data_IF_737070897864
#
_entry.id   IF_737070897864
#
_cell.length_a   1.000
_cell.length_b   1.000
_cell.length_c   1.000
_cell.angle_alpha   90.00
_cell.angle_beta   90.00
_cell.angle_gamma   90.00
#
_symmetry.space_group_name_H-M   'P 1'
#
loop_
_entity.id
_entity.type
_entity.pdbx_description
1 polymer ?
#
# COMPACT_ATOMS: atom_id res chain seq x y z
N UNK A 1 -7.79 0.14 15.72
CA UNK A 1 -8.09 -0.82 16.30
C UNK A 1 -7.93 -0.27 18.06
N UNK A 2 -8.78 -0.29 19.17
CA UNK A 2 -8.66 -0.70 20.37
C UNK A 2 -7.68 -1.61 20.98
N UNK A 3 -6.94 -0.76 21.67
CA UNK A 3 -6.22 -1.86 22.49
C UNK A 3 -6.96 -2.30 23.96
N UNK A 4 -6.89 -3.27 24.53
CA UNK A 4 -7.74 -3.74 25.70
C UNK A 4 -7.42 -3.55 27.00
N UNK A 5 -6.75 -2.39 26.99
CA UNK A 5 -5.87 -2.04 28.33
C UNK A 5 -6.22 -0.66 28.71
N UNK A 6 -7.12 0.18 27.86
CA UNK A 6 -7.64 1.47 27.61
C UNK A 6 -6.32 2.62 27.09
N UNK A 7 -5.48 1.85 26.87
CA UNK A 7 -4.08 2.50 26.16
C UNK A 7 -4.51 3.26 24.86
N UNK A 8 -3.14 4.27 24.42
CA UNK A 8 -3.98 5.23 23.42
C UNK A 8 -3.88 4.40 22.11
N UNK A 9 -4.77 4.62 21.34
CA UNK A 9 -5.01 4.31 20.13
C UNK A 9 -4.43 4.94 19.19
N UNK A 10 -3.93 4.39 18.21
CA UNK A 10 -3.67 5.28 16.99
C UNK A 10 -4.28 5.67 15.65
N UNK A 11 -5.13 6.69 15.23
CA UNK A 11 -5.60 6.40 14.25
C UNK A 11 -5.17 7.54 12.65
N UNK A 12 -4.79 6.69 11.71
CA UNK A 12 -4.39 7.03 10.53
C UNK A 12 -4.88 7.92 9.77
N UNK A 13 -5.02 8.79 8.71
CA UNK A 13 -5.72 9.43 7.68
C UNK A 13 -5.68 8.29 6.67
N UNK A 14 -6.79 7.81 6.44
CA UNK A 14 -6.80 7.13 5.05
C UNK A 14 -6.61 7.47 4.04
N UNK A 15 -5.86 7.85 2.98
CA UNK A 15 -5.78 8.58 1.42
C UNK A 15 -6.91 8.44 1.09
N UNK A 16 -8.00 7.24 0.79
CA UNK A 16 -9.02 7.49 0.39
C UNK A 16 -10.25 8.58 1.15
N UNK A 17 -10.11 8.96 2.80
CA UNK A 17 -10.92 10.01 2.88
C UNK A 17 -10.49 11.54 2.57
N UNK A 18 -9.51 11.50 2.47
CA UNK A 18 -9.05 13.22 1.24
C UNK A 18 -9.23 13.23 -0.02
N UNK A 19 -9.75 12.01 -0.96
CA UNK A 19 -9.88 12.16 -2.28
C UNK A 19 -11.14 11.54 -2.45
N UNK A 20 -12.10 10.76 -1.71
CA UNK A 20 -13.66 10.07 -1.79
C UNK A 20 -14.46 10.98 -0.93
N UNK A 21 -14.41 11.98 -0.29
CA UNK A 21 -15.55 12.68 1.07
C UNK A 21 -16.27 11.54 2.01
N UNK A 22 -16.47 12.23 2.78
CA UNK A 22 -17.32 11.02 4.09
C UNK A 22 -18.52 11.42 4.21
N UNK A 23 -19.06 10.34 4.44
CA UNK A 23 -20.95 10.28 5.04
C UNK A 23 -20.68 10.65 6.05
N UNK A 24 -21.27 11.32 6.57
CA UNK A 24 -21.80 11.98 7.87
C UNK A 24 -23.39 11.65 8.61
N UNK A 25 -23.42 11.19 9.32
CA UNK A 25 -24.84 11.15 10.26
C UNK A 25 -25.09 12.05 11.52
N UNK A 26 -26.10 12.01 11.68
CA UNK A 26 -26.78 13.54 12.41
C UNK A 26 -26.35 12.29 13.77
N UNK A 27 -25.82 12.99 15.14
CA UNK A 27 -25.64 12.32 16.54
C UNK A 27 -26.67 12.94 17.12
N UNK A 28 -26.78 14.09 17.01
CA UNK A 28 -27.35 14.60 17.95
C UNK A 28 -27.46 16.32 18.10
N UNK A 29 -28.69 17.07 18.32
CA UNK A 29 -28.24 18.58 18.68
C UNK A 29 -27.33 19.23 20.17
N UNK A 30 -26.63 20.05 20.22
CA UNK A 30 -26.35 20.61 21.53
C UNK A 30 -25.61 21.71 21.24
N UNK A 31 -26.26 23.00 22.07
CA UNK A 31 -25.45 23.73 22.44
C UNK A 31 -25.37 24.84 21.30
N UNK A 32 -26.40 25.29 20.35
CA UNK A 32 -26.93 25.71 19.27
C UNK A 32 -26.21 25.03 18.04
N UNK A 33 -25.86 23.97 18.29
CA UNK A 33 -25.06 23.06 16.96
C UNK A 33 -25.57 21.47 16.71
N UNK A 34 -25.38 21.04 15.27
CA UNK A 34 -25.68 20.20 15.34
C UNK A 34 -24.57 19.11 15.17
N UNK A 35 -24.61 18.19 15.73
CA UNK A 35 -23.70 17.21 16.03
C UNK A 35 -23.64 16.25 15.02
N UNK A 36 -22.68 15.49 14.76
CA UNK A 36 -22.28 14.22 12.97
C UNK A 36 -21.39 13.72 13.61
N UNK A 37 -21.28 12.61 12.87
CA UNK A 37 -20.20 11.56 13.02
C UNK A 37 -19.96 11.32 12.02
N UNK A 38 -18.91 11.19 11.39
CA UNK A 38 -18.35 9.99 10.07
C UNK A 38 -18.67 8.65 10.38
N UNK A 39 -19.47 8.22 9.83
CA UNK A 39 -19.67 6.56 9.48
C UNK A 39 -18.25 6.04 9.39
N UNK A 40 -17.45 6.00 8.61
CA UNK A 40 -16.21 5.77 8.22
C UNK A 40 -15.32 5.95 9.15
N UNK A 41 -14.89 6.88 9.37
CA UNK A 41 -13.55 6.96 10.44
C UNK A 41 -13.87 7.48 12.31
N UNK A 42 -15.24 7.64 12.31
CA UNK A 42 -15.76 8.30 13.74
C UNK A 42 -15.11 9.85 14.27
N UNK A 43 -14.82 10.68 13.16
CA UNK A 43 -14.24 11.43 13.03
C UNK A 43 -15.63 12.75 13.43
N UNK A 44 -15.76 12.77 14.32
CA UNK A 44 -17.14 14.34 14.60
C UNK A 44 -17.25 15.01 14.31
N UNK A 45 -18.07 15.83 13.72
CA UNK A 45 -18.19 17.23 13.10
C UNK A 45 -19.52 17.92 13.75
N UNK A 46 -19.35 19.83 14.53
CA UNK A 46 -20.28 20.18 14.69
C UNK A 46 -20.71 21.84 14.26
N UNK A 47 -21.81 21.74 13.65
CA UNK A 47 -22.46 22.80 12.69
C UNK A 47 -22.97 24.07 13.31
N UNK A 48 -22.74 25.00 13.32
CA UNK A 48 -23.82 26.00 14.11
C UNK A 48 -25.11 25.94 13.02
N UNK A 49 -26.31 25.64 14.26
CA UNK A 49 -27.59 25.65 13.42
C UNK A 49 -28.21 27.03 12.31
N UNK A 50 -27.73 28.49 12.93
CA UNK A 50 -28.00 29.29 12.30
C UNK A 50 -27.15 29.58 11.19
N UNK A 51 -25.81 28.96 11.16
CA UNK A 51 -24.44 29.52 10.18
C UNK A 51 -24.89 28.20 8.50
N UNK A 52 -24.80 27.18 9.34
CA UNK A 52 -24.48 25.51 8.83
C UNK A 52 -25.26 25.19 7.29
N UNK A 53 -25.18 24.88 6.13
CA UNK A 53 -26.31 24.11 5.33
C UNK A 53 -26.43 22.99 5.46
N UNK A 54 -25.56 22.34 6.36
CA UNK A 54 -25.80 21.10 6.65
C UNK A 54 -26.31 20.85 8.38
N UNK A 55 -26.68 21.52 8.96
CA UNK A 55 -27.14 21.34 10.42
C UNK A 55 -28.20 21.06 10.83
N UNK A 56 -29.08 21.46 9.61
CA UNK A 56 -30.66 20.49 9.82
C UNK A 56 -30.76 19.02 8.94
N UNK A 57 -29.52 18.51 8.15
CA UNK A 57 -29.86 17.42 7.98
C UNK A 57 -29.36 16.00 8.41
N UNK A 58 -30.28 15.01 8.48
CA UNK A 58 -30.23 13.90 8.76
C UNK A 58 -28.88 13.00 8.42
N UNK A 59 -28.30 13.17 6.98
CA UNK A 59 -27.18 13.05 6.59
C UNK A 59 -26.76 13.55 5.17
N UNK A 60 -25.37 13.66 5.50
CA UNK A 60 -24.85 14.40 4.18
C UNK A 60 -23.34 14.09 4.15
N UNK A 61 -23.26 14.17 2.32
CA UNK A 61 -21.51 13.54 2.10
C UNK A 61 -20.54 14.81 1.75
N UNK A 62 -20.02 15.12 2.57
CA UNK A 62 -18.96 16.17 2.50
C UNK A 62 -17.70 15.94 2.78
N UNK A 63 -16.50 16.43 1.74
CA UNK A 63 -15.00 16.39 1.87
C UNK A 63 -14.32 17.19 2.82
N UNK A 64 -13.29 16.63 3.47
CA UNK A 64 -12.45 17.18 4.59
C UNK A 64 -11.65 18.16 3.85
N UNK A 65 -11.83 19.59 3.89
CA UNK A 65 -11.07 20.46 3.74
C UNK A 65 -9.40 20.34 3.62
N UNK A 66 -8.57 20.20 2.79
CA UNK A 66 -7.28 20.35 2.97
C UNK A 66 -6.59 21.68 4.12
N UNK A 67 -7.54 22.74 3.93
CA UNK A 67 -6.78 24.27 4.66
C UNK A 67 -7.12 24.18 5.46
N UNK A 68 -7.20 23.25 6.82
CA UNK A 68 -7.38 23.26 7.75
C UNK A 68 -5.97 22.96 8.29
N UNK A 69 -5.14 22.12 7.61
CA UNK A 69 -3.71 21.74 7.78
C UNK A 69 -2.79 22.83 7.69
N UNK A 70 -2.86 23.33 6.77
CA UNK A 70 -2.05 24.35 6.09
C UNK A 70 -1.85 25.79 6.28
N UNK A 71 -3.07 26.41 6.71
CA UNK A 71 -3.27 28.12 7.34
C UNK A 71 -3.59 27.95 8.82
N UNK A 72 -4.61 27.44 8.97
CA UNK A 72 -5.36 27.48 10.19
C UNK A 72 -6.88 27.64 9.77
N UNK A 73 -7.69 27.75 10.80
CA UNK A 73 -9.03 28.63 10.84
C UNK A 73 -9.16 29.14 12.31
N UNK A 74 -10.37 29.83 11.73
CA UNK A 74 -11.22 30.43 12.81
C UNK A 74 -12.10 30.03 13.72
N UNK A 75 -11.99 29.66 14.87
CA UNK A 75 -12.66 28.57 15.43
C UNK A 75 -13.72 29.58 16.77
N UNK A 76 -14.57 29.67 17.09
CA UNK A 76 -15.60 29.68 18.55
C UNK A 76 -15.56 29.09 19.40
N UNK A 77 -15.71 29.45 20.74
CA UNK A 77 -16.04 28.54 21.77
C UNK A 77 -17.76 28.30 21.73
N UNK A 78 -17.68 26.74 22.00
CA UNK A 78 -18.91 25.75 21.96
C UNK A 78 -19.32 26.07 23.23
N UNK A 79 -18.82 25.30 24.01
CA UNK A 79 -19.37 24.99 25.32
C UNK A 79 -17.60 24.32 26.45
N UNK A 80 -17.77 24.49 27.30
CA UNK A 80 -16.90 23.95 28.50
C UNK A 80 -17.24 22.78 29.15
N UNK A 81 -16.50 21.92 28.80
CA UNK A 81 -15.99 20.53 29.33
C UNK A 81 -15.04 19.64 30.41
N UNK A 82 -15.31 20.34 31.78
CA UNK A 82 -14.47 20.06 33.04
C UNK A 82 -13.46 21.51 32.69
N UNK A 83 -12.32 21.21 32.58
CA UNK A 83 -11.09 21.88 32.25
C UNK A 83 -10.87 22.29 30.77
N UNK A 84 -11.34 21.96 29.69
CA UNK A 84 -11.20 21.91 28.50
C UNK A 84 -12.61 22.67 27.95
N UNK A 85 -12.15 23.56 26.85
CA UNK A 85 -13.29 23.92 25.98
C UNK A 85 -13.06 23.43 24.66
N UNK A 86 -14.72 23.02 24.34
CA UNK A 86 -15.07 22.58 23.13
C UNK A 86 -15.25 23.89 22.26
N UNK A 87 -14.47 24.01 21.30
CA UNK A 87 -14.39 24.61 19.94
C UNK A 87 -15.03 24.59 18.49
N UNK A 88 -15.34 25.51 17.70
CA UNK A 88 -16.04 24.84 16.46
C UNK A 88 -15.20 25.12 15.37
N UNK A 89 -15.02 25.23 14.13
CA UNK A 89 -15.09 25.80 12.90
C UNK A 89 -15.69 25.81 12.29
N UNK A 90 -15.93 27.12 11.11
CA UNK A 90 -16.54 27.33 9.80
C UNK A 90 -16.72 26.03 9.39
N UNK A 91 -15.60 25.06 9.22
CA UNK A 91 -15.70 23.85 8.61
C UNK A 91 -16.25 23.01 9.25
N UNK A 92 -16.60 22.79 10.43
CA UNK A 92 -17.50 21.78 11.19
C UNK A 92 -16.14 20.92 12.02
N UNK A 93 -15.32 20.90 11.70
CA UNK A 93 -14.13 20.39 13.11
C UNK A 93 -14.52 21.01 14.32
N UNK A 94 -14.63 20.11 15.27
CA UNK A 94 -14.50 20.68 16.96
C UNK A 94 -12.82 20.35 17.40
N UNK A 95 -13.11 21.09 18.22
CA UNK A 95 -11.02 20.57 19.36
C UNK A 95 -11.56 21.03 20.71
N UNK A 96 -11.06 19.96 21.47
CA UNK A 96 -11.19 19.94 22.66
C UNK A 96 -9.80 20.41 23.50
N UNK A 97 -9.55 21.54 24.08
CA UNK A 97 -8.49 22.10 24.13
C UNK A 97 -8.20 22.81 25.54
N UNK A 98 -7.53 23.23 26.48
CA UNK A 98 -7.45 23.46 27.71
C UNK A 98 -7.35 25.53 27.93
N UNK A 99 -7.16 26.10 26.16
CA UNK A 99 -6.84 27.20 26.28
C UNK A 99 -7.75 28.04 26.64
N UNK A 100 -8.54 29.04 27.60
CA UNK A 100 -9.05 29.87 27.40
C UNK A 100 -9.07 30.86 25.88
N UNK A 101 -10.04 31.39 25.27
CA UNK A 101 -9.90 31.94 24.40
C UNK A 101 -9.41 31.85 22.81
N UNK A 102 -9.41 30.69 22.65
CA UNK A 102 -8.45 30.29 21.20
C UNK A 102 -9.01 31.39 20.16
N UNK A 103 -8.94 32.29 19.32
CA UNK A 103 -9.35 32.35 18.12
C UNK A 103 -9.11 31.60 16.66
N UNK A 104 -8.12 31.27 16.84
CA UNK A 104 -7.69 30.38 15.41
C UNK A 104 -6.68 28.96 16.18
N UNK A 105 -6.93 28.07 15.38
CA UNK A 105 -6.24 26.85 15.47
C UNK A 105 -5.82 26.05 14.35
N UNK A 106 -4.58 25.58 14.42
CA UNK A 106 -3.77 25.06 13.49
C UNK A 106 -3.49 23.40 13.54
N UNK A 107 -3.99 22.44 13.08
CA UNK A 107 -3.59 21.17 12.62
C UNK A 107 -2.13 21.11 13.21
N UNK A 108 -1.86 19.77 13.58
CA UNK A 108 -0.43 19.73 14.12
C UNK A 108 0.29 19.22 12.92
N UNK A 109 1.37 19.68 12.20
CA UNK A 109 2.02 18.58 11.13
C UNK A 109 2.04 17.25 11.39
N UNK A 110 2.44 16.82 12.28
CA UNK A 110 2.71 15.16 12.74
C UNK A 110 1.28 14.65 12.89
N UNK A 111 0.22 15.13 13.22
CA UNK A 111 -1.02 14.13 13.21
C UNK A 111 -1.47 14.60 11.51
N UNK A 112 -1.08 14.88 10.60
CA UNK A 112 -1.50 15.32 9.48
C UNK A 112 -0.26 13.90 8.69
N UNK A 113 0.70 14.03 9.36
CA UNK A 113 1.93 12.68 8.59
C UNK A 113 1.38 11.41 9.06
N UNK A 114 1.77 11.60 10.43
CA UNK A 114 1.75 9.82 11.12
C UNK A 114 0.29 9.62 11.71
N UNK A 115 -0.99 10.90 11.63
CA UNK A 115 -1.99 10.17 12.19
C UNK A 115 -2.12 10.66 13.61
N UNK A 116 -3.62 9.86 14.51
CA UNK A 116 -3.60 10.74 15.95
C UNK A 116 -3.67 9.53 16.62
N UNK A 117 -2.82 10.22 17.49
CA UNK A 117 -2.84 9.33 19.13
C UNK A 117 -3.64 9.94 20.10
N UNK A 118 -4.89 8.82 20.10
CA UNK A 118 -6.15 9.21 21.03
C UNK A 118 -6.11 8.70 22.26
N UNK A 119 -6.72 9.22 23.48
CA UNK A 119 -7.03 8.71 24.68
C UNK A 119 -8.42 8.97 24.99
N UNK A 120 -9.33 7.51 25.35
CA UNK A 120 -10.53 8.25 26.18
C UNK A 120 -10.54 9.51 26.92
N UNK A 121 -11.76 10.15 26.74
CA UNK A 121 -12.10 11.55 27.22
C UNK A 121 -12.99 11.22 28.09
N UNK A 122 -14.58 10.61 27.69
CA UNK A 122 -15.87 10.71 27.98
C UNK A 122 -17.06 9.79 27.10
N UNK A 123 -18.01 9.93 27.22
CA UNK A 123 -18.81 8.93 26.74
C UNK A 123 -19.74 10.23 26.54
N UNK A 124 -20.43 9.87 25.09
CA UNK A 124 -21.41 10.93 24.30
C UNK A 124 -22.56 9.84 24.31
N UNK A 125 -23.56 10.21 24.95
CA UNK A 125 -24.31 9.24 24.85
C UNK A 125 -24.63 7.32 24.69
N UNK A 126 -24.47 6.96 24.35
CA UNK A 126 -23.57 5.62 23.70
C UNK A 126 -22.55 5.03 22.71
N UNK A 127 -21.90 6.07 22.33
CA UNK A 127 -20.68 6.24 21.74
C UNK A 127 -19.44 7.03 22.93
N UNK A 128 -18.39 5.92 22.27
CA UNK A 128 -17.36 6.38 23.52
C UNK A 128 -16.30 7.51 23.18
N UNK A 129 -16.01 8.93 23.39
CA UNK A 129 -15.41 9.63 22.80
C UNK A 129 -14.38 9.92 22.94
N UNK A 130 -13.26 9.10 22.17
CA UNK A 130 -11.81 9.80 22.11
C UNK A 130 -11.11 11.55 22.54
N UNK A 131 -10.21 11.64 22.76
CA UNK A 131 -9.28 12.92 22.75
C UNK A 131 -7.95 12.36 21.43
N UNK A 132 -7.56 13.47 20.71
CA UNK A 132 -6.03 13.32 19.89
C UNK A 132 -5.34 13.95 21.60
N UNK A 133 -4.01 13.61 21.73
CA UNK A 133 -3.41 14.24 22.75
C UNK A 133 -2.34 15.60 21.91
N UNK A 134 -2.14 15.25 20.92
CA UNK A 134 -1.63 16.50 20.27
C UNK A 134 -2.04 17.63 19.47
N UNK A 135 -3.65 17.37 19.35
CA UNK A 135 -4.45 17.95 18.69
C UNK A 135 -5.85 18.70 19.39
N UNK A 136 -6.27 17.68 20.13
CA UNK A 136 -7.25 18.05 21.41
C UNK A 136 -8.57 17.65 20.14
N UNK A 137 -8.76 17.18 19.09
CA UNK A 137 -9.81 16.28 18.19
C UNK A 137 -10.59 15.07 18.95
N UNK A 138 -11.15 15.72 18.89
CA UNK A 138 -12.23 14.49 19.24
C UNK A 138 -12.23 13.62 18.33
N UNK A 139 -13.14 11.79 19.07
CA UNK A 139 -13.25 10.84 17.92
C UNK A 139 -13.99 10.05 18.60
N UNK A 140 -15.15 10.29 18.28
CA UNK A 140 -16.07 9.42 18.38
C UNK A 140 -16.68 7.47 17.48
N UNK A 141 -15.63 7.13 18.18
CA UNK A 141 -15.64 5.38 17.71
C UNK A 141 -16.55 4.56 18.69
N UNK A 142 -17.92 4.23 17.38
CA UNK A 142 -18.12 3.00 18.36
C UNK A 142 -17.43 1.77 18.44
N UNK A 143 -17.89 1.08 19.17
CA UNK A 143 -16.91 -0.45 19.71
C UNK A 143 -17.55 -1.26 18.53
N UNK A 144 -16.70 -1.06 17.47
CA UNK A 144 -17.77 -1.64 16.44
C UNK A 144 -19.35 -1.63 16.48
N UNK A 145 -19.73 -1.80 14.97
CA UNK A 145 -20.90 -2.33 15.02
C UNK A 145 -20.96 -3.50 16.07
N UNK A 146 -21.88 -3.61 17.03
CA UNK A 146 -22.02 -5.63 17.61
C UNK A 146 -22.50 -5.75 15.89
N UNK A 147 -21.50 -6.83 15.87
CA UNK A 147 -21.74 -8.09 14.32
C UNK A 147 -23.33 -7.99 15.27
N UNK A 148 -24.32 -6.98 14.70
CA UNK A 148 -25.57 -8.32 14.51
C UNK A 148 -25.49 -9.09 13.63
N UNK A 149 -25.34 -10.01 13.95
CA UNK A 149 -26.05 -11.51 13.51
C UNK A 149 -27.49 -11.30 13.07
N UNK A 150 -27.65 -10.45 12.75
CA UNK A 150 -28.37 -10.19 11.44
C UNK A 150 -27.90 -10.69 10.10
N UNK A 151 -27.71 -12.12 10.37
CA UNK A 151 -27.94 -12.62 8.94
C UNK A 151 -28.84 -11.28 7.81
N UNK A 152 -28.26 -10.50 7.72
CA UNK A 152 -28.70 -9.80 5.87
C UNK A 152 -27.77 -10.72 5.39
N UNK A 153 -28.21 -11.26 4.23
CA UNK A 153 -27.35 -11.59 3.36
C UNK A 153 -27.19 -11.30 1.93
N UNK A 154 -25.91 -10.18 2.81
CA UNK A 154 -25.13 -8.74 1.82
C UNK A 154 -24.61 -9.68 1.08
N UNK A 155 -25.19 -10.55 0.41
CA UNK A 155 -24.10 -10.49 -0.98
C UNK A 155 -23.50 -9.31 -1.46
N UNK A 156 -22.18 -8.99 -1.48
CA UNK A 156 -21.58 -8.09 -2.21
C UNK A 156 -21.73 -7.24 -3.78
N UNK A 157 -22.26 -6.24 -3.42
CA UNK A 157 -22.93 -5.56 -5.05
C UNK A 157 -21.86 -6.04 -5.47
N UNK A 158 -22.53 -6.07 -7.09
CA UNK A 158 -22.13 -6.17 -8.20
C UNK A 158 -20.27 -4.75 -8.44
N UNK A 159 -20.41 -4.00 -7.96
CA UNK A 159 -19.42 -2.74 -7.73
C UNK A 159 -18.36 -3.24 -6.74
N UNK A 160 -18.87 -3.60 -5.80
CA UNK A 160 -17.52 -4.13 -4.78
C UNK A 160 -17.06 -5.19 -5.35
N UNK A 161 -17.72 -6.29 -5.96
CA UNK A 161 -17.27 -7.52 -6.84
C UNK A 161 -16.43 -7.24 -7.93
N UNK A 162 -16.80 -6.69 -8.62
CA UNK A 162 -16.17 -6.20 -9.98
C UNK A 162 -14.81 -4.99 -9.22
N UNK A 163 -14.81 -4.14 -8.37
CA UNK A 163 -13.44 -3.62 -7.69
C UNK A 163 -12.78 -4.54 -7.06
N UNK A 164 -13.73 -5.74 -6.79
CA UNK A 164 -12.44 -6.80 -5.74
C UNK A 164 -11.63 -7.71 -7.04
N UNK A 165 -12.28 -8.11 -8.11
CA UNK A 165 -11.21 -8.65 -9.25
C UNK A 165 -10.43 -7.55 -9.66
N UNK A 166 -10.36 -6.13 -9.92
CA UNK A 166 -9.85 -5.64 -10.57
C UNK A 166 -8.68 -5.38 -9.83
N UNK A 167 -8.96 -5.22 -8.17
CA UNK A 167 -7.67 -5.23 -7.41
C UNK A 167 -6.82 -6.50 -7.16
N UNK A 168 -7.27 -7.55 -7.41
CA UNK A 168 -6.79 -8.81 -7.79
C UNK A 168 -5.66 -8.86 -8.95
N UNK A 169 -5.76 -7.99 -9.97
CA UNK A 169 -4.62 -7.78 -10.93
C UNK A 169 -3.56 -7.51 -10.25
N UNK A 170 -3.31 -6.47 -9.31
CA UNK A 170 -2.67 -5.74 -8.81
C UNK A 170 -2.06 -4.73 -9.38
N UNK A 171 -2.57 -3.98 -10.74
CA UNK A 171 -2.32 -3.17 -11.23
C UNK A 171 -0.74 -1.78 -10.66
N UNK A 172 -0.54 -1.83 -9.22
CA UNK A 172 0.55 -1.77 -8.46
C UNK A 172 1.67 -2.25 -9.01
N UNK A 173 1.96 -3.51 -9.45
CA UNK A 173 3.24 -4.38 -9.74
C UNK A 173 3.37 -4.03 -11.19
N UNK A 174 2.61 -3.57 -12.30
CA UNK A 174 2.80 -3.52 -12.93
C UNK A 174 3.84 -2.51 -13.64
N UNK A 175 4.38 -1.69 -12.85
CA UNK A 175 5.86 -0.99 -12.66
C UNK A 175 6.73 -1.45 -13.49
N UNK A 176 6.56 -2.78 -12.87
CA UNK A 176 7.75 -3.93 -13.23
C UNK A 176 7.82 -3.94 -14.91
N UNK A 177 6.61 -4.02 -15.37
CA UNK A 177 6.39 -3.76 -17.03
C UNK A 177 7.49 -2.67 -17.59
N UNK A 178 8.03 -1.86 -17.55
CA UNK A 178 9.19 -0.88 -17.18
C UNK A 178 10.47 -1.82 -17.93
N UNK A 179 10.73 -2.81 -17.03
CA UNK A 179 11.79 -3.67 -17.55
C UNK A 179 11.79 -4.66 -19.23
N UNK A 180 10.76 -4.47 -19.34
CA UNK A 180 10.11 -5.39 -21.20
C UNK A 180 10.28 -3.88 -22.09
N UNK A 181 9.61 -2.84 -21.64
CA UNK A 181 9.92 -1.61 -22.51
C UNK A 181 11.42 -1.22 -22.56
N UNK A 182 12.32 -1.32 -21.02
CA UNK A 182 13.87 -0.90 -21.38
C UNK A 182 14.18 -2.11 -22.45
N UNK A 183 14.07 -3.33 -22.32
CA UNK A 183 14.82 -4.55 -23.05
C UNK A 183 14.47 -4.01 -24.32
N UNK A 184 13.33 -3.83 -24.31
CA UNK A 184 12.89 -3.11 -26.27
C UNK A 184 14.10 -2.03 -26.55
N UNK A 185 13.93 -1.40 -25.60
CA UNK A 185 14.70 0.12 -26.25
C UNK A 185 16.04 -0.12 -26.43
N UNK A 186 16.64 -1.16 -25.56
CA UNK A 186 18.20 -1.49 -25.69
C UNK A 186 18.61 -1.69 -27.57
N UNK A 187 17.58 -2.36 -28.07
CA UNK A 187 17.53 -2.93 -29.78
C UNK A 187 17.19 -1.99 -30.10
N UNK A 188 16.29 -1.47 -30.29
CA UNK A 188 15.81 -0.46 -31.18
C UNK A 188 15.20 0.55 -30.61
N UNK A 189 15.91 2.08 -31.32
CA UNK A 189 15.87 3.53 -31.03
C UNK A 189 14.55 3.68 -30.89
N UNK A 190 14.26 4.87 -30.19
CA UNK A 190 13.03 5.41 -30.40
C UNK A 190 11.84 4.32 -30.13
N UNK A 191 10.44 5.03 -30.52
CA UNK A 191 9.35 4.73 -30.26
C UNK A 191 7.94 4.66 -31.62
N UNK A 192 8.75 3.63 -32.46
CA UNK A 192 7.88 3.74 -33.57
C UNK A 192 6.52 3.04 -33.40
N UNK A 193 5.21 3.65 -33.94
CA UNK A 193 3.93 3.22 -33.49
C UNK A 193 3.73 1.57 -33.19
N UNK A 194 4.35 0.70 -34.09
CA UNK A 194 4.47 -0.43 -34.68
C UNK A 194 5.15 -1.05 -32.99
N UNK A 195 5.76 -0.45 -32.56
CA UNK A 195 6.45 -1.05 -31.17
C UNK A 195 5.78 -0.61 -29.86
N UNK A 196 5.29 0.59 -29.90
CA UNK A 196 3.73 1.00 -29.11
C UNK A 196 2.67 0.16 -29.14
N UNK A 197 2.37 -0.14 -30.31
CA UNK A 197 1.18 -1.71 -29.98
C UNK A 197 1.67 -2.86 -30.15
N UNK A 198 2.60 -3.06 -30.23
CA UNK A 198 3.05 -4.33 -29.91
C UNK A 198 3.36 -4.65 -28.30
N UNK A 199 3.91 -3.58 -27.57
CA UNK A 199 4.29 -3.36 -26.23
C UNK A 199 2.82 -2.91 -25.63
N UNK A 200 1.58 -2.44 -26.17
CA UNK A 200 0.54 -2.30 -25.34
C UNK A 200 -0.03 -3.61 -25.43
N UNK A 201 0.02 -4.35 -26.24
CA UNK A 201 -0.82 -5.76 -26.22
C UNK A 201 -0.28 -6.45 -25.37
N UNK A 202 1.37 -6.88 -25.59
CA UNK A 202 2.31 -7.65 -24.84
C UNK A 202 1.89 -7.26 -23.22
N UNK A 203 1.53 -6.22 -22.85
CA UNK A 203 1.22 -5.49 -21.65
C UNK A 203 -0.12 -5.96 -21.45
N UNK A 204 -1.36 -6.09 -22.17
CA UNK A 204 -2.61 -6.36 -21.68
C UNK A 204 -1.80 -8.04 -21.81
N UNK A 205 -1.71 -8.96 -22.67
CA UNK A 205 -1.00 -10.00 -22.65
C UNK A 205 -0.89 -10.66 -21.48
N UNK A 206 0.07 -10.30 -20.76
CA UNK A 206 1.34 -11.02 -20.12
C UNK A 206 1.30 -10.02 -19.24
N UNK A 207 1.38 -8.59 -18.57
CA UNK A 207 1.11 -7.80 -17.37
C UNK A 207 -0.25 -8.44 -16.67
N UNK A 208 -1.49 -8.02 -17.69
CA UNK A 208 -2.76 -7.76 -17.07
C UNK A 208 -3.46 -9.30 -16.96
N UNK A 209 -3.23 -9.90 -18.11
CA UNK A 209 -4.05 -11.55 -18.11
C UNK A 209 -2.69 -12.65 -17.51
N UNK A 210 -1.66 -12.85 -17.53
CA UNK A 210 -0.50 -13.70 -17.32
C UNK A 210 -0.41 -13.62 -15.91
N UNK A 211 0.32 -12.12 -15.55
CA UNK A 211 1.03 -11.75 -14.21
C UNK A 211 -0.58 -11.63 -13.24
N UNK A 212 -1.53 -11.32 -13.73
CA UNK A 212 -2.79 -10.86 -12.62
C UNK A 212 -3.69 -12.14 -12.24
N UNK A 213 -3.50 -12.86 -13.02
CA UNK A 213 -3.95 -13.97 -12.86
C UNK A 213 -2.94 -14.91 -11.65
N UNK A 214 -1.27 -15.17 -12.01
CA UNK A 214 -0.68 -15.11 -11.17
C UNK A 214 -0.08 -14.96 -9.88
N UNK A 215 -0.69 -13.42 -10.04
CA UNK A 215 -0.86 -12.65 -8.34
C UNK A 215 -2.01 -13.28 -7.78
N UNK A 216 -3.25 -13.23 -8.53
CA UNK A 216 -4.55 -13.87 -7.86
C UNK A 216 -4.13 -15.05 -7.14
N UNK A 217 -3.57 -16.04 -7.87
CA UNK A 217 -3.28 -17.79 -7.36
C UNK A 217 -2.34 -17.34 -6.16
N UNK A 218 -1.39 -15.92 -5.95
CA UNK A 218 -0.99 -16.07 -5.17
C UNK A 218 -1.28 -15.99 -3.80
N UNK A 219 -2.59 -14.48 -3.73
CA UNK A 219 -3.31 -13.74 -3.15
C UNK A 219 -4.52 -15.00 -2.76
N UNK A 220 -4.52 -16.43 -3.10
CA UNK A 220 -5.24 -17.58 -3.40
C UNK A 220 -4.40 -18.61 -1.75
N UNK A 221 -3.06 -18.77 -2.49
CA UNK A 221 -2.09 -19.89 -1.62
C UNK A 221 -1.78 -19.17 -0.63
N UNK A 222 -1.87 -17.65 -0.12
CA UNK A 222 -1.93 -16.77 1.10
C UNK A 222 -2.64 -16.33 1.46
N UNK A 223 -3.82 -17.14 1.23
CA UNK A 223 -5.49 -16.74 1.65
C UNK A 223 -5.36 -16.48 3.44
N UNK A 224 -5.25 -18.12 3.68
CA UNK A 224 -5.48 -18.23 5.48
C UNK A 224 -4.43 -17.26 6.45
N UNK A 225 -3.29 -17.71 5.72
CA UNK A 225 -1.92 -16.58 6.12
C UNK A 225 -2.35 -15.30 6.43
N UNK A 226 -2.91 -14.28 5.04
CA UNK A 226 -3.59 -13.04 4.74
C UNK A 226 -4.08 -12.62 5.70
N UNK A 227 -5.12 -13.60 5.58
CA UNK A 227 -6.16 -12.80 6.50
C UNK A 227 -5.78 -12.55 8.06
N UNK A 228 -4.70 -13.23 8.99
CA UNK A 228 -4.40 -13.03 9.90
C UNK A 228 -3.61 -11.52 9.89
N UNK A 229 -3.17 -11.40 8.82
CA UNK A 229 -2.02 -9.96 8.86
C UNK A 229 -2.80 -8.55 8.94
N UNK A 230 -2.47 -7.35 9.24
CA UNK A 230 -2.75 -6.06 9.87
C UNK A 230 -3.53 -5.20 9.11
N UNK A 231 -2.89 -5.50 7.67
CA UNK A 231 -3.00 -4.73 6.63
C UNK A 231 -3.95 -5.79 5.52
N UNK A 232 -3.00 -6.95 5.11
CA UNK A 232 -3.72 -8.05 3.99
C UNK A 232 -5.20 -8.39 4.28
N UNK A 233 -5.66 -8.74 5.37
CA UNK A 233 -6.97 -8.81 5.52
C UNK A 233 -8.27 -8.15 5.02
N UNK A 234 -7.47 -6.73 4.76
CA UNK A 234 -8.40 -5.77 4.09
C UNK A 234 -8.54 -6.00 2.61
N UNK A 235 -7.51 -6.98 1.65
CA UNK A 235 -7.32 -7.14 0.62
C UNK A 235 -9.05 -8.13 -0.21
N UNK A 236 -9.32 -8.27 -1.14
CA UNK A 236 -10.40 -8.83 -1.65
C UNK A 236 -11.10 -10.31 -1.17
N UNK A 237 -10.30 -11.20 -1.56
CA UNK A 237 -10.23 -12.52 -0.96
C UNK A 237 -10.25 -12.51 0.27
N UNK A 238 -9.14 -11.84 0.79
CA UNK A 238 -9.30 -12.36 2.62
C UNK A 238 -10.49 -11.59 3.25
N UNK A 239 -10.96 -10.72 2.71
CA UNK A 239 -11.55 -9.59 3.39
C UNK A 239 -13.45 -9.87 3.42
N UNK A 240 -13.00 -11.17 2.53
CA UNK A 240 -14.83 -11.86 1.62
C UNK A 240 -15.46 -11.42 0.75
N UNK A 241 -15.16 -9.98 -0.06
CA UNK A 241 -15.51 -9.72 -1.06
C UNK A 241 -15.44 -10.37 -1.92
N UNK A 242 -14.66 -11.30 -2.22
CA UNK A 242 -14.92 -11.99 -3.72
C UNK A 242 -14.19 -14.06 -2.96
N UNK A 243 -15.57 -14.42 -3.32
CA UNK A 243 -15.70 -15.78 -2.81
C UNK A 243 -14.42 -16.73 -3.44
N UNK A 244 -13.65 -17.52 -2.62
CA UNK A 244 -12.59 -17.91 -3.14
C UNK A 244 -12.69 -19.27 -5.16
N UNK A 245 -14.09 -19.60 -4.36
CA UNK A 245 -14.35 -20.27 -5.96
C UNK A 245 -14.18 -19.37 -7.09
N UNK A 246 -15.02 -17.98 -6.82
CA UNK A 246 -14.64 -17.09 -7.87
C UNK A 246 -13.16 -16.66 -8.05
N UNK A 247 -11.93 -16.44 -7.21
CA UNK A 247 -10.64 -16.26 -7.41
C UNK A 247 -9.73 -17.08 -8.08
N UNK A 248 -10.54 -18.08 -8.00
CA UNK A 248 -9.74 -19.43 -8.85
C UNK A 248 -10.29 -19.59 -10.08
N UNK A 249 -11.30 -19.79 -10.54
CA UNK A 249 -12.30 -19.19 -11.87
C UNK A 249 -11.77 -17.93 -12.41
N UNK A 250 -11.69 -17.17 -11.78
CA UNK A 250 -11.05 -15.83 -12.06
C UNK A 250 -9.28 -15.77 -12.50
N UNK A 251 -8.16 -16.53 -11.31
CA UNK A 251 -6.59 -16.76 -11.60
C UNK A 251 -7.04 -17.70 -12.93
N UNK A 252 -7.29 -18.72 -13.09
CA UNK A 252 -7.32 -19.34 -14.08
C UNK A 252 -8.01 -19.21 -15.84
N UNK A 253 -8.82 -18.27 -15.76
CA UNK A 253 -9.25 -18.09 -16.90
C UNK A 253 -8.07 -16.79 -17.08
N UNK A 254 -7.51 -16.21 -16.38
CA UNK A 254 -6.61 -14.79 -17.22
C UNK A 254 -5.39 -15.59 -17.03
N UNK A 255 -4.60 -16.64 -16.56
CA UNK A 255 -3.74 -17.77 -16.67
C UNK A 255 -3.91 -17.97 -18.10
N UNK A 256 -5.07 -18.77 -18.53
CA UNK A 256 -5.03 -19.10 -19.69
C UNK A 256 -5.13 -18.65 -20.72
N UNK A 257 -5.91 -17.64 -20.97
CA UNK A 257 -6.10 -16.18 -21.75
C UNK A 257 -4.96 -15.48 -21.94
N UNK A 258 -4.30 -15.23 -20.56
CA UNK A 258 -2.45 -14.64 -20.98
C UNK A 258 -1.28 -15.72 -21.66
N UNK A 259 -1.90 -17.19 -21.40
CA UNK A 259 -1.03 -17.62 -22.34
C UNK A 259 -1.63 -18.19 -23.72
N UNK A 260 -3.02 -17.99 -23.69
CA UNK A 260 -3.54 -18.10 -25.41
C UNK A 260 -3.17 -17.02 -26.08
N UNK A 261 -3.17 -15.80 -25.62
CA UNK A 261 -2.67 -14.91 -26.10
C UNK A 261 -1.56 -14.45 -26.45
N UNK A 262 -0.51 -15.45 -25.59
CA UNK A 262 0.62 -15.38 -25.81
C UNK A 262 0.99 -16.10 -26.92
N UNK A 263 0.34 -17.11 -26.98
CA UNK A 263 0.79 -18.16 -28.02
C UNK A 263 0.45 -17.77 -29.35
N UNK A 264 -0.47 -17.19 -29.41
CA UNK A 264 -1.20 -16.62 -30.56
C UNK A 264 -0.77 -15.40 -31.49
N UNK A 265 -0.22 -14.74 -30.09
CA UNK A 265 0.87 -13.27 -30.79
C UNK A 265 1.84 -12.77 -31.17
N UNK A 266 2.64 -13.45 -30.21
CA UNK A 266 4.19 -13.22 -30.45
C UNK A 266 5.39 -14.16 -30.60
N UNK A 267 4.88 -15.18 -31.16
CA UNK A 267 5.81 -16.49 -31.60
C UNK A 267 6.48 -16.92 -30.72
N UNK A 268 6.51 -17.86 -30.98
CA UNK A 268 7.28 -19.38 -29.89
C UNK A 268 9.10 -18.63 -29.14
N UNK A 269 9.60 -18.04 -29.48
CA UNK A 269 10.80 -17.19 -28.54
C UNK A 269 10.10 -16.42 -27.49
N UNK A 270 8.94 -15.22 -27.80
CA UNK A 270 8.38 -14.58 -26.49
C UNK A 270 7.21 -16.06 -25.43
N UNK A 271 6.67 -16.65 -26.33
CA UNK A 271 6.00 -17.81 -25.97
C UNK A 271 6.63 -18.25 -24.86
N UNK A 272 8.04 -18.96 -25.25
CA UNK A 272 8.30 -19.67 -24.22
C UNK A 272 9.11 -18.95 -22.58
N UNK A 273 8.97 -17.46 -22.94
CA UNK A 273 9.28 -16.81 -21.63
C UNK A 273 8.10 -16.52 -20.49
N UNK A 274 6.93 -16.88 -21.44
CA UNK A 274 5.85 -16.72 -20.82
C UNK A 274 5.74 -18.41 -19.82
N UNK A 275 5.85 -19.30 -19.84
CA UNK A 275 6.37 -20.68 -19.60
C UNK A 275 7.31 -20.39 -18.33
N UNK A 276 7.99 -20.07 -18.83
CA UNK A 276 9.55 -20.14 -17.70
C UNK A 276 9.21 -19.16 -16.95
N UNK A 277 8.32 -17.89 -17.17
CA UNK A 277 8.10 -17.18 -16.22
C UNK A 277 6.57 -16.94 -15.58
N UNK A 278 5.42 -18.27 -15.83
CA UNK A 278 4.78 -19.14 -15.60
C UNK A 278 5.25 -20.17 -13.81
N UNK A 279 6.14 -21.02 -14.40
CA UNK A 279 7.35 -21.84 -13.98
C UNK A 279 7.94 -21.16 -12.46
N UNK A 280 9.27 -20.06 -13.10
CA UNK A 280 9.64 -19.66 -11.69
C UNK A 280 8.20 -19.11 -10.74
N UNK A 281 6.87 -18.93 -11.33
CA UNK A 281 6.16 -18.34 -10.17
C UNK A 281 5.45 -19.44 -9.13
N UNK A 282 5.54 -20.16 -9.99
CA UNK A 282 4.52 -21.70 -9.16
C UNK A 282 5.84 -21.77 -8.60
N UNK A 283 6.98 -22.18 -8.59
CA UNK A 283 7.88 -22.82 -8.20
C UNK A 283 8.40 -22.14 -6.91
N UNK A 284 8.31 -20.75 -7.20
CA UNK A 284 8.13 -20.38 -5.52
C UNK A 284 7.57 -20.11 -4.64
N UNK A 285 5.77 -20.14 -5.58
CA UNK A 285 4.59 -20.07 -4.87
C UNK A 285 4.39 -21.54 -3.89
N UNK A 286 4.94 -22.33 -4.64
CA UNK A 286 4.24 -23.90 -4.18
C UNK A 286 5.47 -24.19 -3.34
N UNK A 287 7.13 -23.65 -3.39
CA UNK A 287 7.96 -24.34 -2.70
C UNK A 287 8.72 -23.39 -2.39
N UNK A 288 9.70 -22.66 -3.46
CA UNK A 288 10.73 -22.15 -3.08
C UNK A 288 10.39 -20.78 -2.01
N UNK A 289 9.47 -20.20 -1.98
CA UNK A 289 9.05 -19.35 -0.36
C UNK A 289 8.95 -19.81 0.82
N UNK A 290 9.55 -21.03 1.21
CA UNK A 290 9.50 -21.62 2.42
C UNK A 290 11.19 -21.76 2.66
N UNK A 291 12.34 -21.80 1.58
CA UNK A 291 13.50 -22.16 1.19
C UNK A 291 14.29 -20.58 1.91
N UNK A 292 15.22 -20.56 2.72
CA UNK A 292 16.09 -19.35 2.80
C UNK A 292 17.02 -19.53 1.37
N UNK A 293 16.89 -17.96 1.20
CA UNK A 293 17.62 -17.57 0.12
C UNK A 293 16.93 -17.96 -1.32
N UNK A 294 16.90 -19.08 -1.84
CA UNK A 294 15.72 -19.34 -2.83
C UNK A 294 14.78 -18.71 -3.18
N UNK A 295 14.16 -17.99 -1.89
CA UNK A 295 12.81 -17.17 -2.07
C UNK A 295 13.19 -16.02 -2.33
N UNK A 296 14.76 -15.25 -2.44
CA UNK A 296 14.94 -14.16 -2.56
C UNK A 296 15.64 -14.48 -4.38
N UNK A 297 16.13 -15.40 -4.32
CA UNK A 297 16.30 -15.76 -5.83
C UNK A 297 15.28 -15.83 -6.96
N UNK A 298 14.02 -16.45 -6.39
CA UNK A 298 12.92 -16.81 -7.51
C UNK A 298 12.30 -15.29 -7.17
N UNK A 299 12.58 -14.40 -6.04
CA UNK A 299 11.79 -13.25 -6.66
C UNK A 299 12.68 -12.47 -7.96
N UNK A 300 14.23 -12.46 -7.66
CA UNK A 300 14.65 -11.86 -8.35
C UNK A 300 14.67 -12.03 -9.92
N UNK A 301 14.84 -13.56 -10.28
CA UNK A 301 15.02 -13.95 -11.29
C UNK A 301 13.74 -13.22 -12.60
N UNK A 302 12.75 -13.32 -11.91
CA UNK A 302 11.81 -12.77 -13.16
C UNK A 302 11.84 -11.49 -13.92
N UNK A 303 12.66 -10.30 -13.33
CA UNK A 303 13.18 -8.99 -13.39
C UNK A 303 14.26 -9.43 -14.87
N UNK A 304 15.77 -9.99 -15.04
CA UNK A 304 16.16 -10.27 -16.48
C UNK A 304 15.02 -10.93 -17.16
N UNK A 305 14.19 -11.80 -17.30
CA UNK A 305 13.43 -12.34 -18.03
C UNK A 305 12.01 -11.42 -18.48
N UNK A 306 12.05 -10.50 -18.00
CA UNK A 306 10.97 -9.16 -18.48
C UNK A 306 12.17 -8.63 -19.68
N UNK A 307 13.59 -8.09 -19.49
CA UNK A 307 14.24 -7.23 -20.00
C UNK A 307 14.48 -8.12 -21.28
N UNK A 308 14.56 -9.64 -21.15
CA UNK A 308 14.99 -10.49 -22.50
C UNK A 308 13.31 -10.50 -23.20
N UNK A 309 12.72 -10.62 -22.73
CA UNK A 309 11.36 -10.43 -23.48
C UNK A 309 10.92 -9.02 -24.10
N UNK A 310 11.51 -8.09 -23.64
CA UNK A 310 11.00 -6.74 -24.56
C UNK A 310 12.30 -7.10 -25.37
N UNK A 311 13.47 -7.41 -25.27
CA UNK A 311 14.45 -6.95 -26.50
C UNK A 311 13.89 -8.00 -27.46
N UNK A 312 13.89 -9.18 -27.16
CA UNK A 312 13.18 -10.70 -27.74
C UNK A 312 11.88 -10.11 -28.85
N UNK A 313 11.10 -9.64 -27.90
CA UNK A 313 9.63 -9.05 -28.99
C UNK A 313 10.55 -7.81 -30.38
N UNK A 314 11.29 -7.24 -30.78
CA UNK A 314 11.56 -6.80 -31.54
C UNK A 314 12.95 -7.17 -32.14
N UNK A 315 12.85 -8.99 -31.77
CA UNK A 315 13.70 -9.90 -32.71
C UNK A 315 15.12 -9.80 -32.26
N UNK A 316 15.44 -9.30 -30.79
CA UNK A 316 17.03 -8.68 -30.62
C UNK A 316 17.17 -9.66 -29.29
N UNK A 317 18.56 -9.68 -28.52
CA UNK A 317 19.50 -10.37 -27.57
C UNK A 317 19.76 -9.13 -26.65
N UNK A 318 19.53 -9.57 -25.16
CA UNK A 318 20.32 -9.00 -24.55
C UNK A 318 21.82 -9.41 -24.13
N UNK A 319 22.73 -8.88 -23.55
CA UNK A 319 24.04 -9.08 -23.32
C UNK A 319 24.01 -9.96 -22.19
N UNK A 320 24.13 -11.29 -21.61
CA UNK A 320 24.03 -11.91 -20.44
C UNK A 320 24.63 -11.38 -18.95
N UNK A 321 25.88 -10.50 -19.60
CA UNK A 321 26.07 -9.52 -18.36
C UNK A 321 24.92 -8.78 -17.70
N UNK A 322 24.38 -8.27 -18.87
CA UNK A 322 23.37 -7.12 -18.62
C UNK A 322 22.35 -7.73 -17.74
N UNK A 323 21.45 -8.89 -18.05
CA UNK A 323 20.54 -9.94 -17.46
C UNK A 323 21.43 -10.30 -15.92
N UNK A 324 22.41 -10.27 -15.71
CA UNK A 324 22.94 -10.42 -14.34
C UNK A 324 23.22 -9.54 -13.70
N UNK A 325 23.47 -8.54 -13.97
CA UNK A 325 23.53 -6.88 -13.14
C UNK A 325 21.59 -6.75 -12.90
N UNK A 326 21.28 -6.95 -13.66
CA UNK A 326 19.94 -6.70 -13.79
C UNK A 326 18.84 -7.83 -12.41
N UNK A 327 19.51 -8.89 -12.49
CA UNK A 327 19.45 -9.33 -11.89
C UNK A 327 19.56 -9.49 -10.10
N UNK A 328 21.53 -9.26 -10.11
CA UNK A 328 21.84 -8.68 -8.77
C UNK A 328 21.44 -7.50 -7.70
N UNK A 329 20.57 -6.65 -9.03
CA UNK A 329 19.78 -5.23 -8.47
C UNK A 329 18.56 -5.81 -8.12
N UNK A 330 18.12 -6.69 -8.55
CA UNK A 330 16.79 -7.33 -8.21
C UNK A 330 16.43 -8.14 -7.02
N UNK A 331 17.72 -8.82 -6.69
CA UNK A 331 17.89 -9.73 -5.65
C UNK A 331 18.31 -8.87 -4.95
N UNK A 332 19.24 -7.42 -4.55
CA UNK A 332 18.96 -6.22 -3.63
C UNK A 332 17.99 -6.53 -2.78
N UNK A 333 16.97 -5.66 -3.90
CA UNK A 333 15.99 -5.14 -3.25
C UNK A 333 15.00 -6.20 -2.84
N UNK A 334 15.11 -7.38 -3.01
CA UNK A 334 14.52 -8.16 -2.86
C UNK A 334 14.72 -8.65 -1.18
N UNK A 335 16.29 -8.79 -1.19
CA UNK A 335 16.43 -8.68 0.44
C UNK A 335 16.81 -7.64 1.33
N UNK A 336 16.69 -6.51 0.43
CA UNK A 336 16.13 -5.35 1.64
C UNK A 336 14.58 -5.36 1.88
N UNK A 337 13.55 -5.99 0.83
CA UNK A 337 12.25 -6.20 1.36
C UNK A 337 12.15 -7.35 2.60
N UNK A 338 12.82 -8.25 2.84
CA UNK A 338 13.14 -9.16 3.39
C UNK A 338 13.48 -8.49 4.64
N UNK A 339 14.01 -8.05 4.82
CA UNK A 339 14.79 -7.40 6.50
C UNK A 339 14.12 -6.41 6.62
N UNK A 340 12.89 -5.26 5.75
CA UNK A 340 11.96 -4.59 6.54
C UNK A 340 10.97 -5.18 6.65
N UNK A 341 10.66 -6.49 6.19
CA UNK A 341 9.61 -7.52 6.62
C UNK A 341 9.56 -8.18 8.13
N UNK A 342 10.92 -8.29 8.35
CA UNK A 342 11.45 -8.70 9.87
C UNK A 342 10.84 -7.54 10.80
N UNK A 343 11.49 -6.81 10.04
CA UNK A 343 11.18 -5.90 11.46
C UNK A 343 9.60 -5.01 11.92
N UNK A 344 8.86 -5.49 11.41
CA UNK A 344 7.38 -5.55 11.73
C UNK A 344 6.89 -6.00 13.25
N UNK A 345 6.77 -5.23 14.03
CA UNK A 345 6.33 -5.89 15.38
C UNK A 345 5.01 -6.19 15.94
N UNK A 346 5.64 -7.50 16.55
CA UNK A 346 3.69 -8.42 16.65
C UNK A 346 3.64 -9.18 15.55
N UNK A 347 4.14 -9.32 14.33
CA UNK A 347 3.77 -10.57 13.09
C UNK A 347 4.98 -11.22 12.54
N UNK A 348 4.98 -12.90 13.06
CA UNK A 348 5.36 -13.44 12.81
C UNK A 348 5.14 -14.58 11.93
N UNK A 349 4.53 -14.88 10.93
CA UNK A 349 4.25 -14.92 9.70
C UNK A 349 4.87 -16.06 8.38
N UNK A 350 5.95 -15.74 8.31
CA UNK A 350 6.70 -16.71 7.47
C UNK A 350 7.92 -17.05 8.29
N UNK A 351 7.82 -18.44 8.02
CA UNK A 351 8.73 -19.22 8.90
C UNK A 351 10.10 -19.13 8.19
N UNK A 352 10.06 -18.71 7.37
CA UNK A 352 11.41 -18.42 6.32
C UNK A 352 12.42 -16.98 7.01
N UNK A 353 11.53 -16.42 7.13
CA UNK A 353 11.99 -14.88 7.68
C UNK A 353 12.51 -15.43 8.83
N UNK A 354 12.25 -16.24 9.98
CA UNK A 354 12.99 -16.47 11.32
C UNK A 354 14.00 -17.09 11.27
N UNK A 355 14.27 -17.82 10.11
CA UNK A 355 15.92 -18.18 9.87
C UNK A 355 17.08 -17.40 9.19
N UNK A 356 16.43 -16.30 9.17
CA UNK A 356 16.94 -15.21 8.18
C UNK A 356 18.07 -14.63 9.44
N UNK A 357 19.00 -14.36 10.06
CA UNK A 357 19.90 -13.53 10.81
C UNK A 357 20.11 -12.01 10.38
N UNK A 358 20.56 -11.31 11.06
CA UNK A 358 20.75 -9.65 10.33
C UNK A 358 21.96 -9.92 9.69
N UNK A 359 23.06 -10.22 10.17
CA UNK A 359 24.09 -11.06 9.49
C UNK A 359 23.88 -11.07 8.22
N UNK A 360 23.19 -12.56 8.19
CA UNK A 360 22.34 -13.09 6.35
C UNK A 360 21.97 -11.53 5.57
N UNK A 361 21.12 -11.05 6.29
CA UNK A 361 20.45 -10.10 5.45
C UNK A 361 21.32 -8.68 5.29
N UNK A 362 22.49 -8.56 6.02
CA UNK A 362 23.58 -7.50 5.52
C UNK A 362 24.39 -8.13 4.10
N UNK A 363 24.77 -9.54 4.26
CA UNK A 363 25.73 -10.50 3.38
C UNK A 363 24.81 -10.28 2.12
N UNK A 364 23.75 -10.72 1.86
CA UNK A 364 22.65 -10.81 0.87
C UNK A 364 22.33 -9.26 0.38
N UNK A 365 23.04 -8.25 1.15
CA UNK A 365 22.75 -6.90 0.14
C UNK A 365 24.15 -6.57 -0.21
N UNK A 366 25.17 -7.20 0.30
CA UNK A 366 26.62 -6.59 -0.03
C UNK A 366 26.93 -7.03 -1.20
N UNK A 367 26.71 -8.83 -1.53
CA UNK A 367 27.41 -9.62 -2.18
C UNK A 367 26.74 -9.00 -3.99
N UNK A 368 25.84 -8.98 -3.99
CA UNK A 368 25.30 -8.15 -5.00
C UNK A 368 25.91 -7.35 -5.60
N UNK A 369 25.71 -6.09 -4.78
CA UNK A 369 26.86 -4.85 -4.46
C UNK A 369 28.03 -4.98 -5.48
N UNK A 370 29.34 -5.48 -4.64
CA UNK A 370 30.55 -6.63 -4.86
C UNK A 370 30.07 -7.24 -6.21
N UNK A 371 29.61 -8.05 -6.68
CA UNK A 371 29.24 -8.69 -8.00
C UNK A 371 29.19 -7.34 -9.13
N UNK A 372 28.07 -6.93 -8.52
CA UNK A 372 28.05 -5.65 -9.83
C UNK A 372 29.23 -4.78 -10.13
N UNK A 373 30.06 -4.39 -8.82
CA UNK A 373 31.13 -3.69 -8.93
C UNK A 373 32.53 -4.46 -9.73
N UNK A 374 32.40 -5.94 -9.37
CA UNK A 374 33.29 -6.66 -10.30
C UNK A 374 32.84 -7.01 -11.84
N UNK A 375 31.83 -7.14 -11.93
CA UNK A 375 31.23 -7.18 -13.34
C UNK A 375 31.50 -5.71 -13.93
N UNK A 376 31.37 -4.42 -13.13
CA UNK A 376 31.56 -3.67 -14.33
C UNK A 376 32.94 -3.02 -14.47
N UNK A 377 33.96 -3.67 -13.68
CA UNK A 377 35.13 -3.95 -13.95
C UNK A 377 35.81 -4.93 -15.07
N UNK A 378 34.79 -6.13 -14.99
CA UNK A 378 35.44 -7.21 -16.16
C UNK A 378 34.92 -7.09 -17.30
N UNK A 379 33.68 -6.34 -17.27
CA UNK A 379 32.74 -6.65 -18.69
C UNK A 379 33.04 -5.35 -19.59
N UNK A 380 34.06 -5.31 -20.39
CA UNK A 380 33.78 -4.70 -21.96
C UNK A 380 32.92 -4.43 -22.68
N UNK A 381 31.86 -5.31 -22.55
CA UNK A 381 30.69 -5.39 -23.78
C UNK A 381 29.91 -4.06 -23.43
N UNK A 382 29.68 -3.74 -22.13
CA UNK A 382 28.80 -2.56 -21.54
C UNK A 382 29.51 -1.13 -20.61
N UNK A 383 29.09 -0.10 -21.20
CA UNK A 383 30.04 1.25 -20.97
C UNK A 383 29.52 1.23 -19.54
N UNK A 384 31.06 1.61 -18.72
CA UNK A 384 31.37 1.33 -17.74
C UNK A 384 30.30 2.92 -16.54
N UNK A 385 29.88 3.21 -17.64
CA UNK A 385 28.95 4.50 -16.78
C UNK A 385 27.61 4.11 -16.80
N UNK A 386 27.08 2.75 -17.58
CA UNK A 386 25.47 1.90 -17.22
C UNK A 386 25.49 1.44 -16.05
N UNK A 387 27.03 0.68 -15.92
CA UNK A 387 27.17 -0.23 -14.49
C UNK A 387 27.41 1.50 -13.15
N UNK A 388 27.58 2.01 -13.78
CA UNK A 388 27.89 3.30 -12.29
C UNK A 388 26.28 3.91 -12.39
N UNK A 389 25.25 4.05 -13.20
CA UNK A 389 23.71 4.11 -13.14
C UNK A 389 23.09 2.74 -11.95
N UNK A 390 23.84 1.80 -12.64
CA UNK A 390 22.94 0.21 -11.73
C UNK A 390 23.47 0.13 -10.40
N UNK A 391 25.04 0.57 -9.79
CA UNK A 391 24.87 0.95 -8.60
C UNK A 391 24.76 1.84 -8.03
N UNK A 392 24.77 3.19 -8.41
CA UNK A 392 24.00 4.38 -7.72
C UNK A 392 22.33 3.77 -6.85
N UNK A 393 21.66 3.39 -8.50
CA UNK A 393 20.27 3.09 -8.41
C UNK A 393 20.33 1.47 -6.72
N UNK A 394 21.04 0.86 -7.15
CA UNK A 394 21.23 -0.26 -5.92
C UNK A 394 21.52 0.36 -5.08
N UNK A 395 22.31 1.15 -4.74
CA UNK A 395 22.74 2.01 -3.50
C UNK A 395 22.03 3.03 -2.45
N UNK A 396 21.14 3.36 -3.45
CA UNK A 396 19.84 4.51 -2.96
C UNK A 396 19.41 3.47 -3.00
N UNK A 397 18.54 2.44 -3.61
CA UNK A 397 17.28 1.36 -2.82
C UNK A 397 17.73 0.60 -2.02
N UNK A 398 19.10 0.06 -2.05
CA UNK A 398 18.82 -1.06 -1.11
C UNK A 398 19.39 -0.60 0.11
N UNK A 399 20.47 0.22 0.39
CA UNK A 399 21.37 0.70 1.09
C UNK A 399 20.91 2.10 1.94
N UNK A 400 20.37 3.09 1.37
CA UNK A 400 19.29 4.16 1.59
C UNK A 400 18.79 3.90 2.49
N UNK A 401 17.44 3.10 2.56
CA UNK A 401 16.59 2.66 3.25
C UNK A 401 17.38 2.29 4.92
N UNK A 402 18.63 1.26 4.91
CA UNK A 402 19.10 1.30 6.07
C UNK A 402 19.70 2.44 6.56
N UNK A 403 20.26 3.69 5.91
CA UNK A 403 20.72 4.86 6.41
C UNK A 403 19.48 5.74 6.79
N UNK A 404 18.30 5.96 6.24
CA UNK A 404 16.85 6.98 6.72
C UNK A 404 15.93 5.82 7.86
N UNK A 405 16.20 4.28 7.81
CA UNK A 405 15.72 4.31 9.07
C UNK A 405 16.10 4.92 10.81
N UNK A 406 17.35 4.59 11.01
CA UNK A 406 17.90 5.16 12.02
C UNK A 406 17.90 6.99 12.17
N UNK A 407 17.95 7.42 11.45
CA UNK A 407 17.59 9.13 11.26
C UNK A 407 16.09 8.61 11.33
N UNK A 408 15.24 8.17 10.97
CA UNK A 408 13.55 8.19 11.08
C UNK A 408 13.54 8.22 12.75
N UNK A 409 13.75 6.89 13.78
CA UNK A 409 14.32 6.25 14.64
C UNK A 409 14.65 7.37 15.69
N UNK A 410 15.66 8.52 15.48
CA UNK A 410 16.22 9.39 16.13
C UNK A 410 15.65 10.21 15.94
N UNK A 411 15.20 11.03 14.97
CA UNK A 411 14.41 12.53 14.80
C UNK A 411 13.08 12.16 15.37
N UNK A 412 12.19 10.65 15.45
CA UNK A 412 11.20 10.46 16.49
C UNK A 412 11.30 10.75 17.88
N UNK A 413 12.38 10.03 18.18
CA UNK A 413 13.26 9.86 20.23
C UNK A 413 13.75 11.23 20.18
N UNK A 414 14.03 12.30 19.63
CA UNK A 414 14.59 13.77 19.62
C UNK A 414 13.58 14.91 19.90
N UNK A 415 11.90 13.87 18.96
CA UNK A 415 11.14 14.84 19.65
C UNK A 415 9.99 14.04 20.55
N UNK A 416 10.15 13.05 21.11
CA UNK A 416 9.66 12.70 22.12
C UNK A 416 10.46 12.50 23.52
N UNK A 417 11.48 13.29 23.46
CA UNK A 417 11.90 14.17 24.21
C UNK A 417 11.80 15.11 24.80
#
# INVERSE_FOLDING_TARGET
MLQADGSAVHVRHNLACLFSGHTYEKLDERDGHGEYVCTSCGHPMLFALDVSPYAHRDQFRKFVQPRCGVGGHPVHAVTRRGEMTEYACDCGHSFLLRQPALTKVQHPLICLLTGHSIKPFARRDRVPEFRCENCGHPFCLTTAPATTNETTDTTPSRKAVLHGLLRLIRFRYHVTFIGVILGALLVVRGLPLSLMQSLALLYVSFNVLLYGGIYTMNDILDAESDRRHPHKKNRPLQSGVISLPVAVVFSATLILAGLLSGFLLFGAEVFALYVVMLGINLFYSLWARQLPWLDIVCNAAPHPTRFLMGATLVGGTVPLTLLLAIFWLAFGIASTRRMLEKDVPGWHMRKVLETYSERDLFWLRLLPFGALILQGLLDASIPLAFYAVILTVYAVTVFGVSFLQPLRQGLVSLWTR
#
